data_IF_885465472795
#
_entry.id   IF_885465472795
#
_cell.length_a   1.000
_cell.length_b   1.000
_cell.length_c   1.000
_cell.angle_alpha   90.00
_cell.angle_beta   90.00
_cell.angle_gamma   90.00
#
_symmetry.space_group_name_H-M   'P 1'
#
loop_
_entity.id
_entity.type
_entity.pdbx_description
1 polymer ?
#
# COMPACT_ATOMS: atom_id res chain seq x y z
N UNK A 1 2.86 21.13 -12.15
CA UNK A 1 3.02 21.59 -11.04
C UNK A 1 3.82 23.01 -10.48
N UNK A 2 2.85 23.89 -10.33
CA UNK A 2 3.63 25.64 -9.80
C UNK A 2 3.96 25.24 -8.51
N UNK A 3 5.34 25.94 -8.16
CA UNK A 3 5.66 25.86 -6.63
C UNK A 3 4.86 26.61 -6.14
N UNK A 4 4.84 26.35 -4.84
CA UNK A 4 4.45 27.17 -3.46
C UNK A 4 5.07 28.44 -3.29
N UNK A 5 3.92 29.28 -3.03
CA UNK A 5 5.05 30.69 -2.34
C UNK A 5 4.05 31.92 -2.74
N UNK A 6 4.24 32.87 -1.70
CA UNK A 6 3.72 33.96 -1.94
C UNK A 6 3.94 34.49 -3.52
N UNK A 7 4.59 34.68 -4.76
CA UNK A 7 4.78 34.42 -5.73
C UNK A 7 4.20 34.03 -7.17
N UNK A 8 3.57 33.06 -6.56
CA UNK A 8 2.47 32.10 -6.72
C UNK A 8 1.13 32.34 -7.50
N UNK A 9 0.80 33.11 -8.67
CA UNK A 9 -0.73 34.07 -8.80
C UNK A 9 -2.03 32.62 -8.16
N UNK A 10 -2.12 31.68 -7.81
CA UNK A 10 -2.73 30.71 -7.51
C UNK A 10 -2.95 30.68 -6.21
N UNK A 11 -2.03 31.02 -5.61
CA UNK A 11 -1.80 30.92 -4.12
C UNK A 11 -1.92 32.41 -3.57
N UNK A 12 -2.21 33.31 -4.69
CA UNK A 12 -2.57 34.60 -3.15
C UNK A 12 -3.93 34.73 -2.83
N UNK A 13 -3.98 35.47 -1.82
CA UNK A 13 -5.12 35.67 -1.06
C UNK A 13 -6.11 36.02 -1.65
N UNK A 14 -7.24 35.35 -1.69
CA UNK A 14 -8.97 35.77 -1.74
C UNK A 14 -9.00 35.50 -3.74
N UNK A 15 -7.96 34.95 -4.62
CA UNK A 15 -8.20 33.85 -5.35
C UNK A 15 -9.05 32.72 -5.24
N UNK A 16 -8.74 31.78 -4.38
CA UNK A 16 -9.62 30.51 -3.98
C UNK A 16 -10.06 30.38 -2.69
N UNK A 17 -11.28 30.36 -2.05
CA UNK A 17 -11.78 29.79 -0.89
C UNK A 17 -10.76 28.82 0.07
N UNK A 18 -9.83 27.88 -1.02
CA UNK A 18 -9.14 26.97 0.04
C UNK A 18 -7.64 26.74 -0.77
N UNK A 19 -6.81 27.22 -0.39
CA UNK A 19 -5.32 26.96 -0.99
C UNK A 19 -4.84 25.30 -1.12
N UNK A 20 -4.49 25.23 -2.53
CA UNK A 20 -4.24 23.76 -2.76
C UNK A 20 -2.71 23.22 -2.85
N UNK A 21 -2.20 22.31 -2.54
CA UNK A 21 -0.58 22.02 -3.15
C UNK A 21 -0.86 20.68 -3.40
N UNK A 22 -0.10 20.33 -4.74
CA UNK A 22 0.45 19.27 -4.87
C UNK A 22 2.10 18.84 -4.51
N UNK A 23 1.82 17.76 -4.38
CA UNK A 23 3.38 17.21 -3.60
C UNK A 23 4.08 18.38 -2.94
N UNK A 24 3.57 19.00 -2.39
CA UNK A 24 4.54 20.11 -1.52
C UNK A 24 5.05 19.84 -0.42
N UNK A 25 4.73 18.18 0.11
CA UNK A 25 4.90 18.23 1.67
C UNK A 25 5.86 19.31 2.67
N UNK A 26 7.04 19.63 2.04
CA UNK A 26 7.79 19.76 2.75
C UNK A 26 7.57 20.93 2.92
N UNK A 27 6.70 22.09 2.70
CA UNK A 27 5.88 23.01 3.08
C UNK A 27 5.09 23.21 3.77
N UNK A 28 4.38 22.43 4.01
CA UNK A 28 3.07 22.33 4.84
C UNK A 28 3.23 23.00 5.63
N UNK A 29 4.05 22.66 6.60
CA UNK A 29 4.38 23.47 8.06
C UNK A 29 4.64 24.98 7.98
N UNK A 30 4.80 25.63 6.56
CA UNK A 30 5.20 26.96 6.31
C UNK A 30 4.25 27.68 6.13
N UNK A 31 2.67 27.32 5.61
CA UNK A 31 1.44 27.68 4.85
C UNK A 31 1.08 28.85 5.82
N UNK A 32 0.81 28.26 7.31
CA UNK A 32 0.44 29.59 8.20
C UNK A 32 1.51 30.76 8.27
N UNK A 33 2.27 30.72 8.01
CA UNK A 33 3.38 32.15 8.22
C UNK A 33 3.13 32.20 6.84
N UNK A 34 2.67 31.69 5.75
CA UNK A 34 2.87 32.66 4.40
C UNK A 34 1.37 32.97 3.86
N UNK A 35 0.61 32.63 4.50
CA UNK A 35 -1.32 32.52 4.24
C UNK A 35 -1.80 32.69 5.67
N UNK A 36 -1.60 33.40 6.77
CA UNK A 36 -1.82 33.38 8.71
C UNK A 36 -3.54 33.08 8.53
N UNK A 37 -4.36 33.84 7.67
CA UNK A 37 -5.77 33.63 7.65
C UNK A 37 -6.70 32.53 6.38
N UNK A 38 -5.60 32.15 5.91
CA UNK A 38 -6.14 31.37 4.80
C UNK A 38 -6.62 29.78 5.00
N UNK A 39 -7.12 29.24 4.24
CA UNK A 39 -7.38 27.65 4.63
C UNK A 39 -6.85 26.64 3.71
N UNK A 40 -5.65 25.69 4.28
CA UNK A 40 -5.28 24.48 3.10
C UNK A 40 -5.61 23.17 3.36
N UNK A 41 -6.01 22.73 2.03
CA UNK A 41 -6.20 21.13 1.88
C UNK A 41 -4.78 20.39 0.85
N UNK A 42 -4.40 19.63 1.12
CA UNK A 42 -2.96 19.14 0.48
C UNK A 42 -3.86 18.46 -0.65
N UNK A 43 -3.75 18.78 -2.06
CA UNK A 43 -5.01 18.54 -2.97
C UNK A 43 -3.98 17.46 -3.81
N UNK A 44 -3.05 16.88 -3.82
CA UNK A 44 -2.70 15.53 -4.37
C UNK A 44 -1.19 15.39 -3.45
N UNK A 45 -1.17 14.12 -3.08
CA UNK A 45 0.01 13.43 -2.28
C UNK A 45 0.15 12.20 -2.33
N UNK A 46 1.42 11.71 -2.04
CA UNK A 46 2.23 10.64 -1.95
C UNK A 46 2.65 10.64 -3.67
N UNK A 47 2.19 9.49 -4.34
CA UNK A 47 2.75 9.18 -5.65
C UNK A 47 3.82 8.35 -5.35
N UNK A 48 3.44 7.37 -4.16
CA UNK A 48 4.22 5.99 -4.10
C UNK A 48 4.17 5.21 -4.67
N UNK A 49 4.59 4.16 -5.11
CA UNK A 49 4.83 3.14 -6.36
C UNK A 49 4.67 1.89 -5.96
N UNK A 50 3.51 0.95 -6.17
CA UNK A 50 3.51 -0.10 -5.91
C UNK A 50 2.75 -1.46 -6.19
N UNK A 51 3.47 -2.49 -6.86
CA UNK A 51 3.13 -3.53 -7.67
C UNK A 51 2.23 -4.68 -6.51
N UNK A 52 1.23 -5.45 -6.44
CA UNK A 52 0.87 -6.33 -5.46
C UNK A 52 1.49 -7.08 -5.40
N UNK A 53 1.68 -7.43 -3.95
CA UNK A 53 2.03 -8.92 -3.68
C UNK A 53 4.04 -9.30 -4.22
N UNK A 54 4.75 -8.09 -4.58
CA UNK A 54 5.98 -8.02 -4.98
C UNK A 54 6.69 -7.38 -3.89
N UNK A 55 7.79 -7.76 -4.06
CA UNK A 55 8.78 -7.34 -2.60
C UNK A 55 10.21 -7.35 -2.63
N UNK A 56 10.47 -6.08 -2.45
CA UNK A 56 11.91 -6.19 -2.25
C UNK A 56 13.14 -6.02 -1.36
N UNK A 57 14.12 -6.54 -0.60
CA UNK A 57 14.68 -6.47 0.19
C UNK A 57 15.77 -6.02 -0.10
N UNK A 58 16.52 -5.28 1.41
CA UNK A 58 15.84 -5.01 1.93
C UNK A 58 14.54 -3.98 2.26
N UNK A 59 14.13 -3.61 3.19
CA UNK A 59 12.58 -2.78 2.95
C UNK A 59 13.09 -1.71 3.53
N UNK A 60 14.39 -1.16 3.71
CA UNK A 60 15.72 -0.50 4.93
C UNK A 60 15.64 0.98 3.97
N UNK A 61 15.50 1.32 2.58
CA UNK A 61 15.76 2.51 1.96
C UNK A 61 14.76 3.24 1.17
N UNK A 62 14.65 4.15 1.37
CA UNK A 62 13.49 5.05 0.38
C UNK A 62 14.06 5.00 -1.26
N UNK A 63 13.29 4.87 -1.87
CA UNK A 63 13.88 4.70 -3.59
C UNK A 63 13.00 5.73 -4.33
N UNK A 64 13.57 6.18 -5.05
CA UNK A 64 12.82 7.51 -6.01
C UNK A 64 13.12 7.09 -7.12
N UNK A 65 11.95 6.61 -7.92
CA UNK A 65 12.02 5.88 -9.26
C UNK A 65 11.01 6.85 -10.02
N UNK A 66 11.13 7.27 -11.17
CA UNK A 66 12.94 7.28 -11.42
C UNK A 66 13.62 8.15 -11.05
N UNK A 67 14.84 8.51 -10.97
CA UNK A 67 15.10 9.35 -10.31
C UNK A 67 14.69 10.97 -10.19
N UNK A 68 14.78 10.98 -11.87
CA UNK A 68 14.05 12.41 -12.47
C UNK A 68 12.78 11.90 -13.34
N UNK A 69 12.17 12.44 -13.46
CA UNK A 69 10.69 12.05 -14.55
C UNK A 69 10.94 12.67 -15.84
N UNK A 70 12.04 13.30 -16.41
CA UNK A 70 12.31 14.09 -17.70
C UNK A 70 13.17 12.76 -18.13
N UNK A 71 14.12 11.56 -17.66
CA UNK A 71 14.90 11.01 -18.36
C UNK A 71 14.51 9.59 -18.12
N UNK A 72 15.57 8.70 -18.99
CA UNK A 72 14.79 7.14 -19.34
C UNK A 72 15.05 6.56 -18.05
N UNK A 73 14.52 5.70 -17.57
CA UNK A 73 14.68 4.74 -15.92
C UNK A 73 14.65 3.55 -16.24
N UNK A 74 15.97 3.08 -16.08
CA UNK A 74 17.00 1.29 -16.19
C UNK A 74 17.24 1.33 -15.13
N UNK A 75 16.78 1.77 -13.84
CA UNK A 75 17.25 0.98 -12.58
C UNK A 75 16.20 0.36 -11.74
N UNK A 76 15.22 0.06 -12.62
CA UNK A 76 14.07 -0.71 -11.55
C UNK A 76 13.75 -1.94 -12.02
N UNK A 77 13.20 -3.07 -11.36
CA UNK A 77 12.78 -4.42 -11.43
C UNK A 77 12.96 -5.10 -13.12
N UNK A 78 13.77 -5.86 -13.37
CA UNK A 78 14.27 -6.47 -14.52
C UNK A 78 12.10 -6.97 -15.44
N UNK A 79 11.26 -7.17 -14.48
CA UNK A 79 9.69 -7.55 -14.83
C UNK A 79 8.78 -6.49 -14.93
N UNK A 80 9.50 -5.24 -14.80
CA UNK A 80 8.68 -4.08 -14.43
C UNK A 80 7.95 -3.91 -13.37
N UNK A 81 8.31 -4.70 -11.95
CA UNK A 81 7.80 -4.13 -11.15
C UNK A 81 8.27 -3.46 -9.95
N UNK A 82 7.54 -3.38 -8.84
CA UNK A 82 7.36 -2.06 -7.87
C UNK A 82 7.28 -2.92 -6.81
N UNK A 83 8.43 -2.70 -5.64
CA UNK A 83 8.12 -3.45 -4.13
C UNK A 83 6.53 -2.39 -3.77
N UNK A 84 5.81 -3.39 -2.91
CA UNK A 84 4.71 -3.51 -1.95
C UNK A 84 4.95 -2.67 -1.20
N UNK A 85 6.07 -2.71 -0.43
CA UNK A 85 6.49 -2.04 0.67
C UNK A 85 6.39 -0.47 0.59
N UNK A 86 6.32 0.71 1.17
CA UNK A 86 5.88 1.89 0.98
C UNK A 86 7.35 2.52 1.62
N UNK A 87 8.36 2.15 0.53
CA UNK A 87 9.58 2.37 0.36
C UNK A 87 9.93 3.07 -1.33
N UNK A 88 9.01 2.42 -2.17
CA UNK A 88 9.14 3.70 -3.64
C UNK A 88 8.57 4.70 -3.83
N UNK A 89 8.67 5.48 -4.48
CA UNK A 89 7.97 7.08 -5.32
C UNK A 89 8.08 7.28 -6.07
N UNK A 90 7.65 8.21 -7.33
CA UNK A 90 7.70 9.28 -7.98
C UNK A 90 8.82 10.32 -7.50
N UNK A 91 9.69 10.75 -8.29
CA UNK A 91 10.32 11.73 -7.63
C UNK A 91 9.86 12.93 -7.02
N UNK A 92 8.71 13.42 -7.66
CA UNK A 92 8.28 15.04 -7.32
C UNK A 92 7.41 14.13 -5.90
N UNK A 93 6.68 13.21 -5.21
CA UNK A 93 6.66 12.50 -4.27
C UNK A 93 7.05 11.57 -3.15
N UNK A 94 6.09 11.32 -2.11
CA UNK A 94 7.06 10.75 -0.90
C UNK A 94 6.17 9.46 -0.92
N UNK A 95 6.36 8.69 0.26
CA UNK A 95 5.80 7.28 0.66
C UNK A 95 4.62 8.23 0.94
N UNK A 96 3.41 6.88 1.52
CA UNK A 96 2.32 7.37 2.17
C UNK A 96 2.49 7.30 3.70
N UNK A 97 3.37 6.74 4.17
CA UNK A 97 3.62 7.37 5.85
C UNK A 97 4.30 8.62 6.27
N UNK A 98 5.15 8.98 5.06
CA UNK A 98 5.73 10.69 5.22
C UNK A 98 4.81 11.31 5.31
N UNK A 99 4.12 11.26 3.75
CA UNK A 99 2.98 12.22 4.21
C UNK A 99 1.96 12.10 5.36
N UNK A 100 1.33 10.79 5.49
CA UNK A 100 0.35 10.80 6.57
C UNK A 100 1.12 11.40 7.78
N UNK A 101 2.20 11.13 8.16
CA UNK A 101 2.96 12.07 9.61
C UNK A 101 2.71 13.49 9.73
N UNK A 102 3.16 14.18 8.46
CA UNK A 102 2.72 15.13 8.47
C UNK A 102 1.09 15.65 8.67
N UNK A 103 0.28 14.82 8.11
CA UNK A 103 -0.81 15.25 8.07
C UNK A 103 -1.55 15.10 9.80
N UNK A 104 -1.25 14.28 10.14
CA UNK A 104 -1.31 14.36 11.35
C UNK A 104 -0.70 14.98 12.32
N UNK A 105 0.32 15.73 12.05
CA UNK A 105 0.93 16.71 12.78
C UNK A 105 0.45 17.79 13.04
N UNK A 106 -0.21 18.16 12.18
CA UNK A 106 -0.55 19.54 11.98
C UNK A 106 -2.31 20.18 11.46
N UNK A 107 -2.80 20.58 12.39
CA UNK A 107 -4.58 20.73 12.57
C UNK A 107 -5.05 21.64 11.71
N UNK A 108 -4.15 22.56 11.17
CA UNK A 108 -4.35 23.50 9.83
C UNK A 108 -4.75 22.75 8.49
N UNK A 109 -3.85 21.39 8.04
CA UNK A 109 -4.20 20.47 7.62
C UNK A 109 -5.61 20.01 7.59
N UNK A 110 -6.57 20.77 6.89
CA UNK A 110 -7.92 20.22 6.69
C UNK A 110 -8.01 18.51 5.98
N UNK A 111 -7.02 18.30 5.16
CA UNK A 111 -6.99 16.71 4.44
C UNK A 111 -6.12 16.40 3.29
N UNK A 112 -6.10 15.40 2.80
CA UNK A 112 -5.25 15.16 1.63
C UNK A 112 -6.00 14.22 0.79
N UNK A 113 -5.85 14.09 -0.17
CA UNK A 113 -6.01 13.38 -1.38
C UNK A 113 -4.87 12.74 -1.80
N UNK A 114 -5.19 11.43 -2.18
CA UNK A 114 -3.71 10.54 -2.40
C UNK A 114 -3.55 10.28 -3.84
N UNK A 115 -2.90 10.58 -4.24
CA UNK A 115 -2.63 9.66 -5.84
C UNK A 115 -2.03 8.27 -5.71
N UNK A 116 -2.61 7.33 -5.83
CA UNK A 116 -4.29 7.55 -5.97
C UNK A 116 -5.07 6.49 -5.11
N UNK A 117 -6.04 6.12 -5.27
CA UNK A 117 -7.04 5.53 -4.69
C UNK A 117 -6.74 4.00 -5.64
N UNK A 118 -7.20 3.84 -6.78
CA UNK A 118 -7.72 2.48 -7.67
C UNK A 118 -6.21 3.00 -8.76
N UNK A 119 -5.60 2.04 -8.84
CA UNK A 119 -4.54 2.22 -10.20
C UNK A 119 -5.82 1.99 -11.35
N UNK A 120 -5.39 2.77 -12.46
CA UNK A 120 -6.06 3.41 -13.75
C UNK A 120 -5.20 3.13 -14.75
N UNK A 121 -5.26 2.94 -16.09
CA UNK A 121 -4.72 2.73 -17.47
C UNK A 121 -3.83 3.88 -18.12
N UNK A 122 -2.40 3.59 -18.43
CA UNK A 122 -1.86 4.72 -18.81
C UNK A 122 -1.09 5.30 -17.64
N UNK A 123 -0.26 6.29 -17.69
CA UNK A 123 1.13 7.00 -16.84
C UNK A 123 1.60 5.39 -16.13
N UNK A 124 2.64 4.55 -16.76
CA UNK A 124 3.18 3.41 -15.72
C UNK A 124 4.58 3.61 -15.39
N UNK A 125 4.63 5.24 -14.75
CA UNK A 125 5.63 5.87 -14.21
C UNK A 125 6.12 4.49 -12.99
N UNK A 126 7.11 3.83 -12.47
CA UNK A 126 8.30 4.32 -13.10
C UNK A 126 9.23 4.16 -14.73
N UNK A 127 8.12 2.93 -15.44
CA UNK A 127 8.47 2.28 -16.50
C UNK A 127 7.77 2.51 -17.58
N UNK A 128 8.23 2.30 -18.97
CA UNK A 128 7.33 2.11 -20.18
C UNK A 128 7.16 1.07 -20.54
N UNK A 129 7.27 0.86 -22.19
CA UNK A 129 6.19 -0.31 -23.15
C UNK A 129 7.30 -1.21 -22.07
N UNK A 130 6.76 -2.51 -22.01
CA UNK A 130 4.99 -3.07 -22.00
C UNK A 130 4.41 -2.77 -21.24
N UNK A 131 5.00 -2.00 -19.66
CA UNK A 131 4.02 -1.19 -18.87
C UNK A 131 2.77 -0.54 -19.15
N UNK A 132 1.54 -0.38 -18.93
CA UNK A 132 0.91 0.10 -19.55
C UNK A 132 -0.75 0.51 -18.84
N UNK A 133 -0.11 0.39 -17.61
CA UNK A 133 -1.05 0.58 -16.22
C UNK A 133 -0.75 1.35 -15.08
N UNK A 134 -0.82 2.26 -14.33
CA UNK A 134 -0.13 2.65 -12.92
C UNK A 134 0.41 1.84 -12.07
N UNK A 135 1.22 2.70 -11.12
CA UNK A 135 1.89 1.82 -10.01
C UNK A 135 1.25 2.59 -8.42
N UNK A 136 0.19 3.61 -8.70
CA UNK A 136 0.17 4.72 -7.49
C UNK A 136 -0.93 4.41 -6.81
N UNK A 137 -1.82 3.28 -7.39
CA UNK A 137 -2.80 3.16 -6.51
C UNK A 137 -3.21 2.05 -5.34
N UNK A 138 -3.13 2.23 -4.26
CA UNK A 138 -3.60 1.39 -2.96
C UNK A 138 -4.19 0.43 -3.48
N UNK A 139 -4.99 -0.16 -4.06
CA UNK A 139 -6.05 -0.67 -4.85
C UNK A 139 -5.33 -1.13 -6.01
N UNK A 140 -5.21 -2.12 -6.34
CA UNK A 140 -4.40 -2.46 -8.11
C UNK A 140 -6.44 -2.04 -9.08
N UNK A 141 -6.10 -2.56 -10.37
CA UNK A 141 -6.84 -2.26 -11.62
C UNK A 141 -8.18 -3.12 -11.24
N UNK A 142 -7.76 -4.03 -10.76
CA UNK A 142 -8.62 -5.66 -10.42
C UNK A 142 -9.85 -5.20 -9.54
N UNK A 143 -9.44 -4.00 -8.50
CA UNK A 143 -9.84 -4.18 -7.23
C UNK A 143 -9.19 -4.74 -6.26
N UNK A 144 -8.43 -5.85 -6.23
CA UNK A 144 -7.57 -6.29 -5.00
C UNK A 144 -6.58 -5.22 -4.56
N UNK A 145 -7.07 -4.82 -2.68
CA UNK A 145 -5.96 -4.11 -2.13
C UNK A 145 -4.13 -4.52 -2.37
N UNK A 146 -3.65 -3.47 -1.85
CA UNK A 146 -2.60 -3.11 -2.20
C UNK A 146 -1.89 -2.84 -0.66
N UNK A 147 -0.95 -4.00 0.17
CA UNK A 147 -0.31 -3.78 1.08
C UNK A 147 -0.59 -2.18 2.13
N UNK A 148 -0.06 -1.24 1.18
CA UNK A 148 -0.50 0.20 1.43
C UNK A 148 -2.03 0.80 2.20
N UNK A 149 -3.13 -0.19 1.37
CA UNK A 149 -4.45 -0.17 1.53
C UNK A 149 -4.14 -0.07 3.15
N UNK A 150 -4.12 -1.28 3.54
CA UNK A 150 -4.07 -1.52 5.45
C UNK A 150 -3.42 -0.43 6.43
N UNK A 151 -2.38 -0.03 5.42
CA UNK A 151 -2.29 1.56 6.31
C UNK A 151 -3.01 2.52 6.09
N UNK A 152 -4.12 2.98 5.73
CA UNK A 152 -5.34 3.73 5.75
C UNK A 152 -6.05 2.91 6.72
N UNK A 153 -6.47 1.81 6.02
CA UNK A 153 -7.73 1.30 7.22
C UNK A 153 -7.55 0.80 8.61
N UNK A 154 -5.96 0.92 8.91
CA UNK A 154 -5.72 1.14 10.32
C UNK A 154 -5.60 2.31 10.98
N UNK A 155 -5.34 3.57 10.05
CA UNK A 155 -5.25 4.88 10.57
C UNK A 155 -6.34 6.00 10.63
N UNK A 156 -7.52 5.13 9.23
CA UNK A 156 -8.68 6.41 9.39
C UNK A 156 -10.23 5.70 9.45
N UNK A 157 -10.07 4.30 10.47
CA UNK A 157 -11.05 3.56 10.72
C UNK A 157 -11.04 2.92 11.94
N UNK A 158 -12.47 3.15 13.21
CA UNK A 158 -12.44 2.22 14.35
C UNK A 158 -12.57 0.97 13.80
N UNK A 159 -12.61 0.12 12.71
CA UNK A 159 -12.34 -1.39 13.09
C UNK A 159 -10.94 -1.76 12.90
N UNK A 160 -11.29 -2.94 13.53
CA UNK A 160 -9.68 -3.63 14.04
C UNK A 160 -8.88 -4.33 12.79
N UNK A 161 -8.07 -3.88 12.83
CA UNK A 161 -6.90 -4.15 11.72
C UNK A 161 -5.91 -4.57 12.35
N UNK A 162 -5.21 -5.96 11.17
CA UNK A 162 -4.24 -6.46 11.74
C UNK A 162 -3.91 -6.63 10.18
N UNK A 163 -2.29 -6.94 9.69
CA UNK A 163 -2.20 -6.52 8.35
C UNK A 163 -0.83 -7.03 8.37
N UNK A 164 -0.63 -8.52 8.47
CA UNK A 164 0.92 -8.57 8.34
C UNK A 164 0.93 -9.03 7.00
N UNK A 165 2.35 -8.75 6.51
CA UNK A 165 3.02 -8.59 4.67
C UNK A 165 4.66 -8.88 4.78
N UNK A 166 5.20 -9.55 3.67
CA UNK A 166 4.74 -9.78 2.62
C UNK A 166 4.14 -11.54 2.48
N UNK A 167 4.35 -12.07 1.67
CA UNK A 167 4.04 -14.06 1.40
C UNK A 167 5.27 -14.49 1.96
N UNK A 168 4.96 -15.35 2.73
CA UNK A 168 5.72 -16.81 3.19
C UNK A 168 6.59 -17.50 2.68
N UNK A 169 6.42 -17.74 0.83
CA UNK A 169 7.22 -18.35 0.21
C UNK A 169 8.45 -17.68 -0.68
N UNK A 170 9.64 -17.85 -0.08
CA UNK A 170 11.34 -17.35 -0.16
C UNK A 170 12.20 -18.38 -0.38
N UNK A 171 13.49 -17.98 -0.56
CA UNK A 171 14.71 -19.01 -0.83
C UNK A 171 15.02 -19.44 0.32
N UNK A 172 15.53 -20.83 1.19
CA UNK A 172 16.53 -20.69 2.57
C UNK A 172 17.31 -19.48 2.54
N UNK A 173 17.35 -19.54 3.90
CA UNK A 173 18.55 -18.12 4.18
C UNK A 173 18.22 -16.75 4.08
N UNK A 174 17.17 -16.67 3.08
CA UNK A 174 16.73 -15.18 3.11
C UNK A 174 16.10 -14.71 3.86
N UNK A 175 17.37 -13.13 4.11
CA UNK A 175 16.34 -12.58 5.27
C UNK A 175 14.92 -11.32 5.05
N UNK A 176 13.78 -11.62 5.36
CA UNK A 176 12.90 -11.35 5.21
C UNK A 176 12.31 -10.25 6.37
N UNK A 177 12.10 -8.62 5.43
CA UNK A 177 11.02 -7.99 6.62
C UNK A 177 10.02 -8.07 6.97
N UNK A 178 9.19 -8.55 7.76
CA UNK A 178 7.77 -8.70 8.44
C UNK A 178 7.43 -7.82 8.71
N UNK A 179 6.78 -6.83 7.48
CA UNK A 179 5.41 -5.28 8.48
C UNK A 179 4.37 -5.84 8.54
N UNK A 180 4.46 -4.82 9.51
CA UNK A 180 2.37 -5.23 10.06
C UNK A 180 1.86 -3.58 10.18
N UNK A 181 0.63 -3.41 9.32
CA UNK A 181 -0.42 -2.27 9.44
C UNK A 181 -1.21 -3.24 10.60
N UNK A 182 -1.44 -1.93 12.18
CA UNK A 182 -2.80 -2.23 12.61
C UNK A 182 -2.85 -1.20 13.80
N UNK A 183 -3.85 -1.50 14.18
CA UNK A 183 -4.63 -0.44 15.31
C UNK A 183 -4.78 -0.74 16.74
N UNK A 184 -4.87 -2.09 16.96
CA UNK A 184 -4.29 -2.86 18.50
C UNK A 184 -3.36 -2.41 19.27
N UNK A 185 -3.31 -2.49 20.48
CA UNK A 185 -2.15 -1.72 21.36
C UNK A 185 -0.84 -2.47 21.05
N UNK A 186 -0.95 -3.69 20.31
CA UNK A 186 0.45 -4.80 20.66
C UNK A 186 0.26 -5.85 19.29
N UNK A 187 1.23 -6.23 18.72
CA UNK A 187 1.30 -7.22 17.89
C UNK A 187 2.30 -8.51 18.37
N UNK A 188 2.04 -9.64 18.48
CA UNK A 188 3.14 -10.76 18.73
C UNK A 188 2.94 -11.78 17.36
N UNK A 189 4.48 -11.60 16.75
CA UNK A 189 4.84 -12.26 15.77
C UNK A 189 5.38 -13.43 15.89
N UNK A 190 4.55 -14.81 15.22
CA UNK A 190 5.32 -16.63 15.61
C UNK A 190 5.63 -16.79 14.48
N UNK A 191 6.79 -17.57 14.32
CA UNK A 191 7.40 -18.56 12.91
C UNK A 191 7.55 -19.66 14.24
N UNK A 192 6.18 -20.72 13.37
CA UNK A 192 6.31 -21.89 13.09
C UNK A 192 6.32 -22.32 14.67
N UNK A 193 5.31 -21.71 15.43
CA UNK A 193 4.89 -21.58 16.99
C UNK A 193 5.99 -20.81 18.05
N UNK A 194 7.25 -20.43 17.16
CA UNK A 194 8.10 -19.47 18.47
C UNK A 194 7.92 -18.20 18.22
N UNK A 195 8.09 -17.57 19.03
CA UNK A 195 7.56 -15.91 19.41
C UNK A 195 8.53 -15.66 18.47
N UNK A 196 8.55 -14.65 17.91
CA UNK A 196 9.74 -13.26 17.39
C UNK A 196 9.72 -12.07 18.03
N UNK A 197 8.53 -11.79 19.03
CA UNK A 197 9.04 -10.86 20.31
C UNK A 197 7.51 -9.97 19.46
N UNK A 198 6.92 -8.76 20.82
CA UNK A 198 6.31 -8.40 20.58
C UNK A 198 6.52 -6.94 20.28
N UNK A 199 6.09 -6.24 19.33
CA UNK A 199 5.69 -4.78 19.00
C UNK A 199 4.85 -4.09 19.15
N UNK A 200 5.04 -2.80 19.46
CA UNK A 200 3.77 -1.62 19.63
C UNK A 200 4.33 -0.39 18.10
N UNK A 201 2.91 0.34 18.36
CA UNK A 201 3.88 1.44 17.78
C UNK A 201 3.94 2.50 18.55
N UNK A 202 5.36 3.07 18.74
CA UNK A 202 6.00 3.92 19.46
C UNK A 202 6.08 5.79 18.41
N UNK A 203 5.84 6.22 19.46
CA UNK A 203 6.09 7.55 18.71
C UNK A 203 5.24 8.02 17.46
N UNK A 204 5.93 8.21 16.31
CA UNK A 204 5.43 8.29 15.11
C UNK A 204 5.36 7.18 14.36
N UNK A 205 5.57 5.94 15.10
CA UNK A 205 5.65 4.66 13.74
C UNK A 205 4.71 4.44 13.40
N UNK A 206 3.72 4.05 12.17
CA UNK A 206 2.94 3.70 11.79
C UNK A 206 2.81 2.03 11.04
N UNK A 207 3.84 1.44 11.27
CA UNK A 207 4.10 0.20 11.04
C UNK A 207 4.77 -0.44 12.19
N UNK A 208 4.98 -2.21 12.26
CA UNK A 208 5.83 -2.55 12.96
C UNK A 208 6.83 -3.72 11.63
N UNK A 209 8.17 -3.99 12.12
CA UNK A 209 8.76 -4.37 11.30
C UNK A 209 9.23 -5.48 12.31
N UNK A 210 9.90 -6.91 11.89
CA UNK A 210 10.53 -7.61 12.06
C UNK A 210 11.39 -8.31 11.36
N UNK A 211 12.49 -8.89 11.56
CA UNK A 211 13.84 -8.89 10.17
C UNK A 211 13.89 -10.59 10.17
N UNK A 212 13.15 -11.44 9.98
CA UNK A 212 13.08 -12.89 9.94
C UNK A 212 14.29 -13.57 8.87
N UNK A 213 15.19 -14.37 9.15
CA UNK A 213 15.85 -15.33 8.83
C UNK A 213 14.56 -16.57 8.18
N UNK A 214 14.32 -16.66 6.69
CA UNK A 214 13.22 -17.25 5.98
C UNK A 214 13.27 -19.08 7.07
N UNK A 215 12.52 -19.62 6.99
CA UNK A 215 12.25 -21.13 7.59
C UNK A 215 10.43 -21.43 6.65
N UNK A 216 10.12 -22.28 6.25
CA UNK A 216 9.22 -22.66 5.73
C UNK A 216 8.35 -23.08 6.46
N UNK A 217 7.04 -22.73 6.50
CA UNK A 217 6.22 -23.20 7.85
C UNK A 217 4.82 -21.69 7.39
N UNK A 218 4.68 -21.75 8.52
CA UNK A 218 3.70 -20.96 9.58
C UNK A 218 4.18 -19.34 9.58
N UNK A 219 4.03 -18.32 9.44
CA UNK A 219 3.58 -16.95 9.80
C UNK A 219 2.31 -16.46 10.75
N UNK A 220 2.18 -16.34 12.15
CA UNK A 220 1.23 -15.98 12.91
C UNK A 220 1.42 -14.84 13.43
N UNK A 221 -0.08 -13.82 13.34
CA UNK A 221 0.37 -12.37 14.27
C UNK A 221 -0.71 -12.46 15.23
N UNK A 222 -0.45 -12.10 16.57
CA UNK A 222 -1.80 -11.84 17.09
C UNK A 222 -1.76 -10.45 17.82
N UNK A 223 -3.08 -10.17 17.30
CA UNK A 223 -2.51 -8.20 17.70
C UNK A 223 -3.53 -8.34 19.45
N UNK A 224 -3.40 -7.48 20.11
CA UNK A 224 -3.91 -7.65 21.52
C UNK A 224 -4.53 -5.68 21.42
N UNK A 225 -5.48 -5.94 22.05
CA UNK A 225 -5.99 -4.71 23.09
C UNK A 225 -6.10 -4.92 24.30
N UNK A 226 -6.10 -4.11 25.37
CA UNK A 226 -5.78 -4.07 26.84
C UNK A 226 -5.38 -5.18 26.97
N UNK A 227 -4.50 -5.90 26.18
CA UNK A 227 -3.86 -7.36 26.99
C UNK A 227 -4.54 -8.33 26.61
N UNK A 228 -5.72 -8.53 26.00
CA UNK A 228 -6.63 -9.52 24.92
C UNK A 228 -6.43 -9.61 23.72
N UNK A 229 -6.77 -10.62 22.95
CA UNK A 229 -6.48 -11.07 21.93
C UNK A 229 -7.48 -10.60 21.47
N UNK A 230 -7.58 -9.97 19.87
CA UNK A 230 -8.54 -9.42 19.45
C UNK A 230 -8.69 -9.48 17.74
N UNK A 231 -7.55 -10.04 17.25
CA UNK A 231 -7.42 -10.47 16.04
C UNK A 231 -6.04 -11.45 16.03
N UNK A 232 -6.21 -12.46 15.02
CA UNK A 232 -5.12 -13.20 14.28
C UNK A 232 -4.94 -13.14 13.08
N UNK A 233 -4.17 -13.20 12.36
CA UNK A 233 -3.83 -13.58 10.97
C UNK A 233 -2.52 -14.22 11.23
N UNK A 234 -2.91 -15.29 10.11
CA UNK A 234 -1.56 -16.61 9.81
C UNK A 234 -1.39 -16.42 7.99
N UNK A 235 -0.43 -16.38 7.76
CA UNK A 235 0.30 -16.86 6.22
C UNK A 235 1.31 -18.24 6.24
N UNK A 236 0.86 -18.92 5.27
CA UNK A 236 1.56 -20.32 4.63
C UNK A 236 2.61 -19.87 3.84
N UNK A 237 3.97 -20.67 3.64
CA UNK A 237 4.57 -21.28 2.76
C UNK A 237 3.78 -21.84 2.01
N UNK A 238 3.16 -21.49 1.04
CA UNK A 238 2.28 -22.77 -0.16
C UNK A 238 3.48 -23.25 -0.99
N UNK A 239 2.97 -24.62 -1.15
CA UNK A 239 2.98 -25.81 -1.82
C UNK A 239 3.25 -25.30 -3.54
N UNK A 240 3.27 -25.93 -4.48
CA UNK A 240 2.99 -26.00 -6.00
C UNK A 240 1.43 -25.69 -6.18
N UNK A 241 1.05 -24.99 -6.97
CA UNK A 241 -0.12 -24.90 -8.01
C UNK A 241 -1.00 -26.36 -8.02
N UNK A 242 -2.57 -26.05 -7.18
CA UNK A 242 -2.88 -27.19 -7.21
C UNK A 242 -4.69 -27.42 -7.41
N UNK A 243 -5.01 -25.96 -7.32
CA UNK A 243 -6.42 -25.96 -7.35
C UNK A 243 -6.80 -24.23 -8.11
N UNK A 244 -8.06 -24.13 -8.33
CA UNK A 244 -8.51 -22.81 -8.82
C UNK A 244 -9.49 -22.66 -8.10
N UNK A 245 -9.61 -21.43 -6.99
CA UNK A 245 -10.70 -21.67 -6.02
C UNK A 245 -11.74 -20.21 -6.64
N UNK A 246 -12.81 -20.27 -6.38
CA UNK A 246 -13.51 -19.06 -7.28
C UNK A 246 -14.36 -18.77 -5.90
N UNK A 247 -14.34 -17.24 -5.29
CA UNK A 247 -15.39 -16.26 -4.84
C UNK A 247 -15.82 -15.03 -5.51
N UNK A 248 -17.44 -15.02 -5.07
CA UNK A 248 -18.06 -13.97 -5.80
C UNK A 248 -18.10 -12.82 -4.61
N UNK A 249 -18.14 -11.76 -5.09
CA UNK A 249 -18.55 -11.19 -4.65
C UNK A 249 -20.30 -10.77 -4.25
N UNK A 250 -21.21 -11.03 -5.10
CA UNK A 250 -22.47 -11.23 -4.88
C UNK A 250 -23.00 -12.04 -5.62
N UNK A 251 -23.34 -13.60 -4.73
CA UNK A 251 -24.33 -14.37 -5.87
C UNK A 251 -25.53 -14.65 -6.43
N UNK A 252 -26.31 -13.22 -6.07
CA UNK A 252 -27.67 -12.59 -6.53
C UNK A 252 -27.08 -10.95 -7.26
N UNK A 253 -27.68 -11.08 -8.74
CA UNK A 253 -27.43 -10.03 -9.27
C UNK A 253 -29.03 -9.31 -9.83
N UNK A 254 -29.02 -8.13 -10.82
CA UNK A 254 -30.79 -8.01 -10.88
C UNK A 254 -30.01 -8.44 -12.73
N UNK A 255 -31.05 -8.96 -13.29
CA UNK A 255 -31.43 -9.50 -14.33
C UNK A 255 -31.55 -8.11 -15.58
N UNK A 256 -30.82 -6.79 -15.75
CA UNK A 256 -31.45 -5.54 -15.83
C UNK A 256 -30.07 -5.08 -17.07
N UNK A 257 -29.62 -6.19 -17.04
CA UNK A 257 -28.42 -6.01 -18.52
C UNK A 257 -27.14 -5.34 -17.84
N UNK A 258 -27.12 -4.66 -16.78
CA UNK A 258 -26.39 -3.53 -16.36
C UNK A 258 -25.61 -4.07 -14.78
N UNK A 259 -26.49 -4.37 -14.11
CA UNK A 259 -25.68 -4.89 -12.74
C UNK A 259 -24.41 -6.31 -12.91
N UNK A 260 -23.67 -6.21 -12.46
CA UNK A 260 -22.40 -7.14 -12.05
C UNK A 260 -21.77 -7.70 -11.30
N UNK A 261 -21.61 -8.87 -11.31
CA UNK A 261 -20.91 -9.72 -9.81
C UNK A 261 -19.21 -9.57 -10.70
N UNK A 262 -18.45 -9.84 -9.35
CA UNK A 262 -16.95 -9.92 -9.61
C UNK A 262 -16.75 -10.80 -9.11
N UNK A 263 -16.27 -12.02 -9.31
CA UNK A 263 -15.47 -13.26 -9.68
C UNK A 263 -14.24 -12.99 -9.41
N UNK A 264 -13.54 -13.37 -8.48
CA UNK A 264 -12.29 -13.38 -7.35
C UNK A 264 -11.36 -15.07 -7.88
N UNK A 265 -10.51 -14.69 -8.27
CA UNK A 265 -10.24 -16.05 -8.87
C UNK A 265 -8.22 -16.43 -8.55
N UNK A 266 -8.33 -17.39 -7.36
CA UNK A 266 -7.48 -17.69 -6.54
C UNK A 266 -6.42 -19.51 -7.17
N UNK A 267 -5.06 -18.74 -6.94
CA UNK A 267 -4.75 -20.19 -7.31
C UNK A 267 -3.96 -21.35 -5.56
N UNK A 268 -4.65 -21.86 -5.87
CA UNK A 268 -4.04 -22.44 -4.62
C UNK A 268 -3.16 -23.49 -4.41
N UNK A 269 -2.42 -24.06 -3.68
CA UNK A 269 -1.66 -25.19 -2.84
C UNK A 269 -3.16 -26.41 -2.77
N UNK A 270 -2.15 -27.83 -2.70
CA UNK A 270 -3.09 -28.66 -2.49
C UNK A 270 -3.44 -28.50 -0.53
N UNK A 271 -3.11 -27.66 0.17
CA UNK A 271 -3.38 -28.08 1.26
C UNK A 271 -4.21 -26.56 1.36
N UNK A 272 -5.00 -26.07 0.19
CA UNK A 272 -5.75 -24.49 0.11
C UNK A 272 -5.00 -23.06 0.76
N UNK A 273 -3.81 -22.82 0.39
CA UNK A 273 -2.64 -21.96 0.70
C UNK A 273 -2.66 -21.30 -0.77
N UNK A 274 -3.06 -19.98 -0.92
CA UNK A 274 -2.46 -18.77 -1.77
C UNK A 274 -1.13 -19.26 -2.20
N UNK A 275 -1.08 -19.22 -3.70
CA UNK A 275 0.48 -19.66 -4.56
C UNK A 275 0.51 -17.88 -4.47
N UNK A 276 1.51 -17.22 -3.90
CA UNK A 276 1.58 -16.28 -3.87
C UNK A 276 2.43 -15.28 -5.30
N UNK A 277 2.74 -15.96 -6.10
CA UNK A 277 3.73 -15.76 -7.58
C UNK A 277 3.18 -16.40 -8.37
N UNK A 278 1.93 -17.07 -8.26
CA UNK A 278 1.18 -17.99 -9.57
C UNK A 278 0.88 -16.77 -10.32
N UNK A 279 1.49 -17.47 -11.79
CA UNK A 279 1.24 -16.85 -12.98
C UNK A 279 0.77 -17.91 -14.28
N UNK A 280 -0.57 -18.62 -13.53
CA UNK A 280 -0.89 -19.25 -14.26
C UNK A 280 -1.94 -19.05 -15.28
N UNK A 281 -2.15 -19.47 -16.68
CA UNK A 281 -2.76 -19.11 -17.19
C UNK A 281 -4.36 -19.85 -16.97
N UNK A 282 -5.34 -18.35 -17.01
CA UNK A 282 -6.96 -19.51 -16.76
C UNK A 282 -7.87 -19.57 -17.60
N UNK A 283 -8.02 -20.18 -17.92
CA UNK A 283 -9.98 -20.07 -19.14
C UNK A 283 -10.92 -20.56 -18.53
N UNK A 284 -11.92 -19.20 -18.86
CA UNK A 284 -13.04 -18.87 -18.22
C UNK A 284 -14.34 -19.19 -19.31
N UNK A 285 -14.84 -19.89 -18.92
CA UNK A 285 -16.30 -20.33 -19.60
C UNK A 285 -17.67 -20.21 -18.80
N UNK A 286 -18.95 -19.56 -19.73
CA UNK A 286 -19.83 -18.68 -18.92
C UNK A 286 -21.07 -19.35 -19.48
N UNK A 287 -21.74 -19.91 -18.49
CA UNK A 287 -23.13 -20.38 -19.56
C UNK A 287 -24.30 -20.12 -18.23
N UNK A 288 -25.64 -19.80 -19.09
CA UNK A 288 -26.94 -19.04 -18.71
C UNK A 288 -27.83 -18.36 -19.69
#
# INVERSE_FOLDING_TARGET
>A
NNPPGSFNNLTKPMVADLIGYNYAHHEYENFPKLFPEEKFIATETASSLATRGHYDMPSDSIRRWPYRWDIPFTEGNPDNTVSAYDHVSAPWGSTQEVVWKIIKKYDFLSGMYIWTGFDYLGEPTPYGWPSRSSYFGIIDLAGFPKDTYYLYKSEWTDEPVLHIFPHWNWNNEDTVDVWSYFNCDEVELFLNAESQGIKKKEGEDLHAVWRLVYAPGTLKAIGRTNGKEVLTQTIHTAGEPAEIALSVDRRTIKADGKDLSFITIDILDADGNLVPDAGNLVNFEIDG
#
